data_IF_306897078375
#
_entry.id   IF_306897078375
#
_cell.length_a   1.000
_cell.length_b   1.000
_cell.length_c   1.000
_cell.angle_alpha   90.00
_cell.angle_beta   90.00
_cell.angle_gamma   90.00
#
_symmetry.space_group_name_H-M   'P 1'
#
loop_
_entity.id
_entity.type
_entity.pdbx_description
1 polymer ?
#
# COMPACT_ATOMS: atom_id res chain seq x y z
N UNK A 1 -0.18 -0.80 -18.88
CA UNK A 1 0.02 -0.76 -17.34
C UNK A 1 -0.53 0.49 -16.39
N UNK A 2 -0.29 2.00 -16.82
CA UNK A 2 -1.12 2.86 -16.35
C UNK A 2 -2.21 3.48 -15.99
N UNK A 3 -2.93 2.72 -16.55
CA UNK A 3 -4.84 2.67 -17.28
C UNK A 3 -4.76 1.73 -15.69
N UNK A 4 -4.32 0.13 -15.86
CA UNK A 4 -4.56 -0.59 -14.37
C UNK A 4 -4.04 0.05 -12.96
N UNK A 5 -3.32 0.29 -13.21
CA UNK A 5 -2.28 1.05 -11.51
C UNK A 5 -3.45 2.14 -11.02
N UNK A 6 -3.63 3.53 -12.38
CA UNK A 6 -4.71 3.94 -12.18
C UNK A 6 -6.16 3.76 -11.29
N UNK A 7 -6.81 2.88 -11.96
CA UNK A 7 -8.11 1.96 -11.50
C UNK A 7 -7.75 1.15 -10.73
N UNK A 8 -6.87 0.86 -10.40
CA UNK A 8 -6.85 -0.02 -8.47
C UNK A 8 -6.30 0.95 -7.54
N UNK A 9 -5.78 1.92 -7.67
CA UNK A 9 -5.65 3.42 -7.21
C UNK A 9 -6.96 3.68 -6.73
N UNK A 10 -8.02 4.40 -7.97
CA UNK A 10 -9.00 4.58 -7.90
C UNK A 10 -10.26 3.93 -6.61
N UNK A 11 -10.17 2.19 -7.28
CA UNK A 11 -11.34 1.93 -6.56
C UNK A 11 -10.42 1.24 -5.01
N UNK A 12 -9.12 1.27 -4.77
CA UNK A 12 -8.93 0.76 -3.57
C UNK A 12 -8.39 2.33 -2.68
N UNK A 13 -8.29 3.39 -3.23
CA UNK A 13 -7.38 4.39 -2.45
C UNK A 13 -8.51 4.70 -1.40
N UNK A 14 -9.91 4.60 -1.80
CA UNK A 14 -10.92 5.40 -0.39
C UNK A 14 -10.98 4.24 0.40
N UNK A 15 -10.57 3.11 0.18
CA UNK A 15 -10.83 1.86 1.72
C UNK A 15 -9.86 1.93 2.10
N UNK A 16 -8.47 2.33 1.78
CA UNK A 16 -7.10 2.33 2.52
C UNK A 16 -6.87 3.87 3.16
N UNK A 17 -7.49 4.93 2.87
CA UNK A 17 -7.73 6.09 3.61
C UNK A 17 -8.56 5.90 4.59
N UNK A 18 -9.68 5.15 4.82
CA UNK A 18 -10.63 5.01 5.53
C UNK A 18 -9.73 4.12 6.83
N UNK A 19 -9.58 2.91 6.03
CA UNK A 19 -8.48 2.40 6.66
C UNK A 19 -7.34 2.86 7.92
N UNK A 20 -6.49 4.02 7.29
CA UNK A 20 -5.73 4.40 7.62
C UNK A 20 -6.05 5.34 8.99
N UNK A 21 -7.36 5.80 8.55
CA UNK A 21 -7.56 7.27 9.59
C UNK A 21 -8.45 6.61 11.11
N UNK A 22 -8.63 5.29 10.73
CA UNK A 22 -9.21 4.25 11.93
C UNK A 22 -7.57 4.10 12.59
N UNK A 23 -7.12 3.46 12.21
CA UNK A 23 -5.27 3.09 12.55
C UNK A 23 -4.88 4.69 13.68
N UNK A 24 -4.54 5.43 12.59
CA UNK A 24 -4.25 7.04 13.14
C UNK A 24 -5.02 7.60 14.52
N UNK A 25 -6.54 7.15 14.62
CA UNK A 25 -7.55 7.58 15.81
C UNK A 25 -7.01 6.81 16.94
N UNK A 26 -6.95 4.96 16.66
CA UNK A 26 -6.64 4.23 17.81
C UNK A 26 -4.90 4.96 17.92
N UNK A 27 -4.38 5.03 17.50
CA UNK A 27 -2.58 5.34 17.80
C UNK A 27 -2.88 6.85 18.78
N UNK A 28 -3.59 8.00 18.20
CA UNK A 28 -3.88 9.09 18.74
C UNK A 28 -4.31 8.76 20.25
N UNK A 29 -5.39 8.29 20.65
CA UNK A 29 -5.69 7.89 21.59
C UNK A 29 -4.93 7.20 22.24
N UNK A 30 -4.24 6.04 22.55
CA UNK A 30 -3.49 5.43 22.54
C UNK A 30 -2.18 6.14 23.39
N UNK A 31 -1.95 7.43 22.70
CA UNK A 31 -1.40 8.20 22.64
C UNK A 31 -0.94 8.57 23.87
N UNK A 32 -2.53 9.09 24.27
CA UNK A 32 -3.07 9.48 25.53
C UNK A 32 -2.52 9.02 26.97
N UNK A 33 -2.38 7.64 26.54
CA UNK A 33 -2.04 6.81 28.25
C UNK A 33 -0.64 7.59 28.87
N UNK A 34 -1.23 7.27 30.01
CA UNK A 34 0.38 7.86 31.08
C UNK A 34 1.68 7.10 30.59
N UNK A 35 2.35 7.58 30.12
CA UNK A 35 3.65 6.79 29.33
C UNK A 35 4.48 7.81 28.86
N UNK A 36 5.43 8.18 28.92
CA UNK A 36 6.17 8.90 27.76
C UNK A 36 6.43 7.76 26.53
N UNK A 37 6.95 6.62 26.79
CA UNK A 37 7.42 5.83 25.78
C UNK A 37 6.56 5.66 24.91
N UNK A 38 5.17 5.25 25.45
CA UNK A 38 3.44 5.12 24.51
C UNK A 38 3.50 5.80 24.11
N UNK A 39 3.37 7.54 24.57
CA UNK A 39 2.79 8.61 23.53
C UNK A 39 4.01 8.43 22.35
N UNK A 40 5.56 8.72 22.60
CA UNK A 40 6.44 8.68 21.80
C UNK A 40 6.28 7.70 20.26
N UNK A 41 6.15 6.53 20.94
CA UNK A 41 5.77 5.58 19.92
C UNK A 41 4.65 5.59 19.13
N UNK A 42 3.04 5.88 20.16
CA UNK A 42 2.23 6.47 19.39
C UNK A 42 1.75 7.19 18.40
N UNK A 43 2.38 8.17 18.83
CA UNK A 43 2.56 9.70 17.78
C UNK A 43 3.15 9.28 16.25
N UNK A 44 4.54 8.51 16.64
CA UNK A 44 5.18 8.20 15.51
C UNK A 44 5.10 7.02 14.54
N UNK A 45 3.56 6.11 15.11
CA UNK A 45 3.25 5.11 14.35
C UNK A 45 1.96 6.23 13.59
N UNK A 46 1.09 7.01 14.14
CA UNK A 46 0.20 7.67 13.33
C UNK A 46 0.60 8.56 12.56
N UNK A 47 1.93 9.03 12.45
CA UNK A 47 2.54 9.72 11.51
C UNK A 47 2.89 8.99 10.54
N UNK A 48 3.81 8.00 10.88
CA UNK A 48 4.31 6.55 10.04
C UNK A 48 2.88 6.17 9.09
N UNK A 49 1.98 6.05 10.02
CA UNK A 49 0.73 5.35 9.02
C UNK A 49 0.33 6.57 7.87
N UNK A 50 -0.40 7.98 8.31
CA UNK A 50 -0.08 8.63 7.15
C UNK A 50 0.72 9.29 6.21
N UNK A 51 2.24 8.65 6.57
CA UNK A 51 2.89 8.30 5.32
C UNK A 51 2.87 7.42 4.43
N UNK A 52 2.97 6.03 5.58
CA UNK A 52 2.68 5.20 3.77
C UNK A 52 0.96 5.40 3.27
N UNK A 53 0.23 5.68 3.78
CA UNK A 53 -1.12 5.93 2.93
C UNK A 53 -0.84 6.92 1.86
N UNK A 54 -0.29 7.53 2.37
CA UNK A 54 0.18 9.08 0.98
C UNK A 54 1.06 8.84 0.28
N UNK A 55 2.63 8.37 0.77
CA UNK A 55 3.87 9.34 -0.13
C UNK A 55 4.04 7.68 -0.66
N UNK A 56 4.34 6.65 0.19
CA UNK A 56 4.43 5.06 -0.27
C UNK A 56 3.34 5.13 -1.35
N UNK A 57 2.34 4.99 -1.21
CA UNK A 57 0.97 4.09 -2.24
C UNK A 57 0.78 5.06 -2.91
N UNK A 58 0.51 6.06 -2.81
CA UNK A 58 0.03 7.36 -4.13
C UNK A 58 1.27 7.73 -4.93
N UNK A 59 2.28 7.63 -4.63
CA UNK A 59 3.44 7.63 -5.30
C UNK A 59 4.76 6.92 -5.53
N UNK A 60 4.93 6.01 -4.52
CA UNK A 60 6.55 4.99 -4.29
C UNK A 60 5.60 3.52 -5.26
N UNK A 61 4.79 3.61 -4.62
CA UNK A 61 4.52 2.24 -5.74
C UNK A 61 3.89 2.31 -6.80
N UNK A 62 3.25 3.27 -7.39
CA UNK A 62 2.93 3.61 -8.59
C UNK A 62 3.80 3.95 -9.84
N UNK A 63 4.81 4.83 -9.33
CA UNK A 63 6.49 5.13 -9.62
C UNK A 63 7.30 3.80 -9.96
N UNK A 64 7.60 3.07 -8.93
CA UNK A 64 7.90 1.68 -9.29
C UNK A 64 7.53 0.17 -10.08
N UNK A 65 5.86 0.60 -10.09
CA UNK A 65 5.17 -0.57 -10.70
C UNK A 65 5.36 -0.04 -12.14
N UNK A 66 5.51 1.77 -12.34
CA UNK A 66 5.84 2.10 -14.21
C UNK A 66 7.31 1.97 -14.36
N UNK A 67 8.02 2.16 -13.28
CA UNK A 67 9.73 1.58 -13.64
C UNK A 67 10.15 0.01 -13.75
N UNK A 68 9.72 -0.64 -13.52
CA UNK A 68 9.77 -2.15 -13.23
C UNK A 68 8.84 -2.20 -14.63
N UNK A 69 7.78 -1.86 -15.14
CA UNK A 69 7.01 -2.46 -16.71
C UNK A 69 6.39 -3.85 -16.27
N UNK A 70 7.12 -4.38 -17.46
CA UNK A 70 6.48 -5.74 -17.40
C UNK A 70 7.17 -6.83 -16.98
N UNK A 71 8.13 -6.70 -16.26
CA UNK A 71 8.70 -7.34 -15.24
C UNK A 71 7.96 -8.16 -14.13
N UNK A 72 7.04 -7.03 -13.58
CA UNK A 72 6.29 -7.02 -11.74
C UNK A 72 5.25 -7.79 -12.57
N UNK A 73 5.01 -7.86 -13.44
CA UNK A 73 3.59 -8.97 -14.09
C UNK A 73 4.46 -10.12 -14.75
N UNK A 74 5.53 -10.35 -14.85
CA UNK A 74 5.85 -11.72 -15.38
C UNK A 74 5.42 -12.93 -14.16
N UNK A 75 4.78 -13.53 -15.13
CA UNK A 75 3.97 -14.97 -14.57
C UNK A 75 5.27 -16.34 -15.04
N UNK A 76 5.54 -16.60 -14.69
CA UNK A 76 6.69 -17.96 -14.85
C UNK A 76 5.62 -19.00 -15.28
N UNK A 77 6.47 -19.19 -16.06
CA UNK A 77 5.47 -20.91 -17.16
C UNK A 77 4.74 -21.60 -16.16
N UNK A 78 4.81 -22.25 -15.47
CA UNK A 78 4.49 -23.69 -14.25
C UNK A 78 3.34 -22.72 -13.48
N UNK A 79 3.55 -21.33 -13.15
CA UNK A 79 2.24 -20.88 -12.74
C UNK A 79 1.32 -20.77 -13.25
N UNK A 80 1.73 -20.33 -14.78
CA UNK A 80 0.71 -20.09 -15.81
C UNK A 80 0.17 -21.43 -15.61
N UNK A 81 1.00 -22.78 -15.94
CA UNK A 81 0.10 -23.43 -16.70
C UNK A 81 -0.81 -24.49 -15.32
N UNK A 82 -0.74 -24.11 -14.01
CA UNK A 82 -1.62 -24.48 -13.04
C UNK A 82 -2.77 -23.36 -12.85
N UNK A 83 -2.43 -21.95 -13.12
CA UNK A 83 -3.86 -21.54 -13.22
C UNK A 83 -4.84 -21.65 -14.47
N UNK A 84 -4.14 -22.44 -15.62
CA UNK A 84 -4.33 -22.64 -17.35
C UNK A 84 -4.37 -20.96 -18.11
N UNK A 85 -3.68 -19.95 -17.37
CA UNK A 85 -3.73 -18.84 -17.79
C UNK A 85 -2.84 -18.75 -19.38
N UNK A 86 -3.13 -17.71 -20.18
CA UNK A 86 -1.81 -17.91 -21.23
C UNK A 86 -0.54 -17.11 -20.56
N UNK A 87 0.08 -17.73 -21.00
CA UNK A 87 1.78 -17.47 -20.26
C UNK A 87 2.00 -16.29 -20.70
N UNK A 88 2.28 -15.40 -19.43
CA UNK A 88 2.86 -14.06 -19.88
C UNK A 88 4.27 -14.27 -20.83
N UNK A 89 3.89 -13.74 -22.39
CA UNK A 89 5.39 -13.30 -23.12
C UNK A 89 6.33 -12.08 -22.52
N UNK A 90 7.26 -12.54 -21.77
CA UNK A 90 8.48 -11.43 -22.15
C UNK A 90 8.80 -11.45 -23.11
#
# INVERSE_FOLDING_TARGET
>A
TVRAVSLGLARTGKLVTSAALVLMFAFFVLSTAPGTDVKQFGIGLAAGIIFDATVIRALLVPSIMRLMGEWNWWLPTWAARVLRVAPSSA
#
